data_IF_089768855265
#
_entry.id   IF_089768855265
#
_cell.length_a   1.000
_cell.length_b   1.000
_cell.length_c   1.000
_cell.angle_alpha   90.00
_cell.angle_beta   90.00
_cell.angle_gamma   90.00
#
_symmetry.space_group_name_H-M   'P 1'
#
loop_
_entity.id
_entity.type
_entity.pdbx_description
1 polymer ?
#
# COMPACT_ATOMS: atom_id res chain seq x y z
N UNK A 1 -50.26 -4.72 56.67
CA UNK A 1 -50.52 -4.00 55.34
C UNK A 1 -49.46 -3.25 54.99
N UNK A 2 -48.23 -3.39 54.62
CA UNK A 2 -48.02 -2.40 53.54
C UNK A 2 -47.55 -2.86 51.88
N UNK A 3 -47.89 -2.82 50.95
CA UNK A 3 -47.10 -3.32 49.77
C UNK A 3 -46.17 -2.90 48.87
N UNK A 4 -45.73 -3.38 48.04
CA UNK A 4 -44.80 -3.35 46.84
C UNK A 4 -43.36 -2.11 47.11
N UNK A 5 -42.38 -2.30 46.52
CA UNK A 5 -42.15 -2.41 45.27
C UNK A 5 -40.90 -3.05 44.80
N UNK A 6 -40.78 -3.38 43.72
CA UNK A 6 -40.12 -4.14 42.89
C UNK A 6 -39.28 -2.51 42.00
N UNK A 7 -38.15 -2.82 42.13
CA UNK A 7 -37.28 -1.90 41.03
C UNK A 7 -36.53 -2.90 40.30
N UNK A 8 -36.99 -3.42 38.97
CA UNK A 8 -36.91 -3.66 37.70
C UNK A 8 -35.08 -2.74 37.05
N UNK A 9 -34.36 -2.48 37.45
CA UNK A 9 -33.08 -1.55 36.84
C UNK A 9 -33.18 -2.58 35.05
N UNK A 10 -33.80 -1.25 34.20
CA UNK A 10 -33.90 -1.68 33.11
C UNK A 10 -32.29 -0.95 32.21
N UNK A 11 -31.46 -2.03 32.01
CA UNK A 11 -30.39 -2.09 31.05
C UNK A 11 -30.60 -1.39 29.68
N UNK A 12 -30.38 0.25 29.82
CA UNK A 12 -30.82 0.05 28.33
C UNK A 12 -29.94 0.03 27.65
N UNK A 13 -29.45 -0.91 27.00
CA UNK A 13 -28.19 -1.10 26.30
C UNK A 13 -28.65 -0.15 24.74
N UNK A 14 -28.16 0.92 24.60
CA UNK A 14 -27.86 1.57 23.14
C UNK A 14 -26.87 0.57 22.45
N UNK A 15 -27.55 -0.45 21.48
CA UNK A 15 -27.10 -1.37 20.17
C UNK A 15 -27.07 0.08 19.55
N UNK A 16 -25.91 0.14 19.12
CA UNK A 16 -24.74 1.46 18.18
C UNK A 16 -24.99 -0.34 17.59
N UNK A 17 -25.53 0.17 16.52
CA UNK A 17 -25.58 -0.60 14.73
C UNK A 17 -24.52 -1.09 14.50
N UNK A 18 -23.16 -1.55 15.00
CA UNK A 18 -22.44 -1.79 13.89
C UNK A 18 -22.78 -2.75 12.26
N UNK A 19 -23.22 -2.09 11.66
CA UNK A 19 -23.41 -2.99 10.13
C UNK A 19 -22.25 -4.57 10.04
N UNK A 20 -23.08 -5.82 10.06
CA UNK A 20 -22.16 -6.40 9.79
C UNK A 20 -20.47 -6.11 9.26
N UNK A 21 -19.32 -6.06 9.44
CA UNK A 21 -18.40 -6.21 8.82
C UNK A 21 -18.63 -7.58 7.57
N UNK A 22 -18.43 -7.18 6.37
CA UNK A 22 -18.50 -8.23 5.09
C UNK A 22 -17.22 -8.89 5.79
N UNK A 23 -17.99 -10.61 5.47
CA UNK A 23 -17.38 -11.25 5.81
C UNK A 23 -16.16 -11.47 4.78
N UNK A 24 -14.72 -11.45 4.75
CA UNK A 24 -13.84 -11.33 4.24
C UNK A 24 -14.04 -12.89 3.51
N UNK A 25 -14.17 -12.90 2.33
CA UNK A 25 -14.54 -14.24 1.16
C UNK A 25 -13.27 -14.74 1.39
N UNK A 26 -13.07 -15.89 2.41
CA UNK A 26 -12.17 -16.87 1.85
C UNK A 26 -12.16 -18.34 1.10
N UNK A 27 -11.25 -18.14 -0.03
CA UNK A 27 -11.36 -19.43 -0.82
C UNK A 27 -9.94 -19.40 -0.97
N UNK A 28 -9.89 -20.58 -0.09
CA UNK A 28 -8.66 -21.67 -0.07
C UNK A 28 -8.07 -21.83 -1.67
N UNK A 29 -7.31 -21.76 -1.92
CA UNK A 29 -6.50 -22.46 -3.43
C UNK A 29 -7.12 -24.35 -3.26
N UNK A 30 -7.87 -24.41 -4.76
CA UNK A 30 -7.63 -25.77 -4.59
C UNK A 30 -7.44 -26.99 -6.13
N UNK A 31 -5.48 -26.46 -5.58
CA UNK A 31 -4.83 -27.32 -6.84
C UNK A 31 -5.49 -28.54 -7.65
N UNK A 32 -5.88 -29.17 -6.67
CA UNK A 32 -6.45 -30.80 -7.40
C UNK A 32 -7.55 -30.77 -8.40
N UNK A 33 -7.85 -29.28 -8.58
CA UNK A 33 -9.27 -29.26 -9.58
C UNK A 33 -8.66 -28.43 -10.69
N UNK A 34 -7.77 -27.62 -11.02
CA UNK A 34 -7.03 -26.80 -11.69
C UNK A 34 -6.25 -27.31 -12.75
N UNK A 35 -6.28 -26.94 -13.98
CA UNK A 35 -6.08 -27.15 -15.51
C UNK A 35 -5.09 -26.34 -16.05
N UNK A 36 -3.91 -27.02 -15.82
CA UNK A 36 -2.71 -26.17 -16.47
C UNK A 36 -2.76 -25.19 -17.69
N UNK A 37 -3.61 -25.89 -18.50
CA UNK A 37 -4.32 -25.94 -20.15
C UNK A 37 -5.26 -24.56 -20.06
N UNK A 38 -5.88 -24.91 -18.72
CA UNK A 38 -7.11 -24.17 -18.93
C UNK A 38 -6.05 -22.26 -18.27
N UNK A 39 -5.09 -22.38 -17.03
CA UNK A 39 -4.59 -21.67 -16.82
C UNK A 39 -3.48 -20.79 -18.13
N UNK A 40 -2.81 -22.08 -18.38
CA UNK A 40 -2.10 -20.94 -20.08
C UNK A 40 -2.94 -20.26 -21.09
N UNK A 41 -4.24 -20.97 -21.19
CA UNK A 41 -5.79 -20.01 -21.92
C UNK A 41 -6.09 -18.82 -21.49
N UNK A 42 -6.26 -18.77 -20.23
CA UNK A 42 -6.62 -17.45 -19.89
C UNK A 42 -5.53 -16.65 -18.95
N UNK A 43 -4.45 -17.24 -19.31
CA UNK A 43 -3.18 -16.24 -18.49
C UNK A 43 -2.93 -14.91 -19.30
N UNK A 44 -3.03 -13.43 -18.12
CA UNK A 44 -3.14 -11.82 -19.27
C UNK A 44 -1.78 -11.90 -19.66
N UNK A 45 -2.43 -11.02 -20.82
CA UNK A 45 -1.02 -10.26 -21.68
C UNK A 45 -0.88 -9.23 -20.37
N UNK A 46 0.50 -9.13 -20.05
CA UNK A 46 0.77 -8.19 -19.15
C UNK A 46 1.81 -7.20 -20.13
N UNK A 47 0.89 -5.27 -19.89
CA UNK A 47 2.07 -4.69 -20.36
C UNK A 47 2.03 -3.43 -19.43
N UNK A 48 3.22 -3.60 -19.39
CA UNK A 48 4.70 -3.28 -18.44
C UNK A 48 4.92 -1.59 -19.15
N UNK A 49 5.03 -0.57 -18.18
CA UNK A 49 5.05 0.69 -18.23
C UNK A 49 6.06 0.59 -19.10
N UNK A 50 6.07 1.72 -20.47
CA UNK A 50 7.51 2.15 -21.10
C UNK A 50 8.75 2.75 -20.31
N UNK A 51 8.77 3.25 -19.10
CA UNK A 51 9.78 3.50 -18.58
C UNK A 51 10.00 2.91 -17.41
N UNK A 52 9.13 1.72 -17.13
CA UNK A 52 9.86 0.38 -15.95
C UNK A 52 11.15 0.05 -16.67
N UNK A 53 11.97 -0.09 -15.13
CA UNK A 53 13.75 -0.21 -15.40
C UNK A 53 13.85 -1.37 -14.16
N UNK A 54 12.16 -1.84 -13.22
CA UNK A 54 12.22 -2.76 -12.44
C UNK A 54 11.44 -3.86 -13.00
N UNK A 55 12.07 -4.63 -13.52
CA UNK A 55 10.98 -5.51 -14.62
C UNK A 55 10.79 -6.89 -13.69
N UNK A 56 9.97 -7.76 -14.01
CA UNK A 56 9.60 -9.08 -13.40
C UNK A 56 10.53 -10.05 -13.51
N UNK A 57 10.47 -10.95 -11.86
CA UNK A 57 11.95 -12.11 -11.94
C UNK A 57 11.32 -13.25 -11.99
N UNK A 58 12.20 -14.14 -11.92
CA UNK A 58 11.65 -15.62 -11.42
C UNK A 58 12.05 -15.61 -9.58
N UNK A 59 11.07 -16.06 -9.05
CA UNK A 59 10.84 -15.42 -7.68
C UNK A 59 11.71 -16.85 -6.54
N UNK A 60 12.16 -18.08 -7.57
CA UNK A 60 13.09 -18.89 -7.25
C UNK A 60 14.65 -18.50 -7.61
N UNK A 61 14.64 -17.71 -8.26
CA UNK A 61 16.29 -17.33 -8.31
C UNK A 61 16.19 -15.69 -7.58
N UNK A 62 15.56 -15.12 -7.10
CA UNK A 62 15.51 -14.39 -6.16
C UNK A 62 15.57 -14.76 -5.04
N UNK A 63 15.36 -15.68 -4.88
CA UNK A 63 15.62 -16.57 -3.36
C UNK A 63 17.14 -17.28 -3.08
N UNK A 64 17.27 -17.94 -4.32
CA UNK A 64 18.16 -18.22 -4.26
C UNK A 64 19.87 -17.33 -4.11
N UNK A 65 19.29 -16.23 -4.32
CA UNK A 65 20.23 -15.03 -4.34
C UNK A 65 20.33 -14.19 -3.34
N UNK A 66 19.55 -14.96 -2.33
CA UNK A 66 19.21 -14.03 -0.88
C UNK A 66 19.71 -14.34 0.00
N UNK A 67 19.73 -14.12 0.99
CA UNK A 67 20.24 -14.39 2.67
C UNK A 67 18.83 -14.74 3.39
N UNK A 68 18.91 -15.64 3.63
CA UNK A 68 17.79 -15.70 4.92
C UNK A 68 17.87 -15.40 6.40
N UNK A 69 17.21 -14.73 6.97
CA UNK A 69 17.56 -13.81 8.31
C UNK A 69 16.44 -13.88 8.92
N UNK A 70 16.29 -13.65 10.13
CA UNK A 70 15.30 -13.63 11.16
C UNK A 70 15.32 -12.47 11.97
N UNK A 71 14.16 -11.55 11.90
CA UNK A 71 13.81 -10.61 13.02
C UNK A 71 13.15 -10.90 14.05
N UNK A 72 13.88 -10.25 15.62
CA UNK A 72 13.45 -10.71 16.57
C UNK A 72 12.23 -9.70 17.25
N UNK A 73 12.19 -8.80 16.67
CA UNK A 73 11.72 -7.59 17.32
C UNK A 73 11.47 -6.20 16.94
N UNK A 74 10.60 -6.32 15.04
CA UNK A 74 10.33 -5.02 14.77
C UNK A 74 11.52 -4.23 14.17
N UNK A 75 12.88 -4.86 14.06
CA UNK A 75 13.85 -4.79 13.45
C UNK A 75 15.50 -3.75 14.53
N UNK A 76 14.73 -3.71 16.08
CA UNK A 76 15.70 -3.61 16.70
C UNK A 76 16.51 -4.80 17.23
N UNK A 77 16.08 -5.68 17.06
CA UNK A 77 16.94 -7.17 17.22
C UNK A 77 17.00 -7.82 16.52
N UNK A 78 18.14 -7.43 15.41
CA UNK A 78 18.15 -8.79 13.88
C UNK A 78 19.11 -9.39 14.27
N UNK A 79 18.96 -10.97 13.95
CA UNK A 79 20.36 -11.39 14.06
C UNK A 79 21.48 -11.27 12.86
N UNK A 80 22.65 -11.09 13.32
CA UNK A 80 23.63 -10.60 12.92
C UNK A 80 23.90 -11.55 11.70
N UNK A 81 23.88 -13.15 12.65
CA UNK A 81 24.55 -14.43 11.55
C UNK A 81 23.19 -14.87 10.32
N UNK A 82 23.54 -15.23 9.42
CA UNK A 82 22.05 -15.57 8.48
C UNK A 82 21.77 -17.17 8.84
N UNK A 83 20.51 -17.13 9.11
CA UNK A 83 20.05 -18.12 9.07
C UNK A 83 20.40 -19.24 7.86
N UNK A 84 20.56 -18.97 6.45
CA UNK A 84 21.34 -19.41 5.43
C UNK A 84 21.54 -18.62 4.59
N UNK A 85 23.13 -19.12 3.90
CA UNK A 85 23.04 -17.87 2.76
C UNK A 85 24.20 -19.34 2.19
N UNK A 86 23.82 -19.71 0.45
CA UNK A 86 22.65 -18.85 0.22
C UNK A 86 21.13 -20.22 0.63
N UNK A 87 20.28 -19.59 0.61
CA UNK A 87 19.10 -19.87 0.59
C UNK A 87 18.66 -21.28 -0.43
N UNK A 88 18.16 -22.22 -0.14
CA UNK A 88 18.14 -22.93 -0.85
C UNK A 88 16.36 -23.47 -0.89
N UNK A 89 15.95 -23.26 -2.21
CA UNK A 89 14.41 -22.62 -2.29
C UNK A 89 13.52 -23.75 -1.62
N UNK A 90 13.77 -25.24 -1.78
CA UNK A 90 13.17 -26.62 -1.30
C UNK A 90 13.03 -26.47 -0.01
N UNK A 91 13.73 -25.93 0.63
CA UNK A 91 13.99 -25.98 2.63
C UNK A 91 13.23 -24.55 2.81
N UNK A 92 12.82 -23.60 2.37
CA UNK A 92 11.43 -22.80 2.58
C UNK A 92 10.09 -22.97 2.77
N UNK A 93 9.95 -24.24 1.82
CA UNK A 93 8.41 -24.31 1.52
C UNK A 93 8.02 -25.49 2.52
N UNK A 94 6.39 -25.85 1.80
CA UNK A 94 5.83 -26.69 2.99
C UNK A 94 6.60 -28.25 2.70
N UNK A 95 6.98 -28.30 1.04
CA UNK A 95 7.30 -29.43 1.04
C UNK A 95 8.59 -30.36 1.45
N UNK A 96 9.29 -29.34 2.44
CA UNK A 96 10.76 -29.44 3.05
C UNK A 96 10.38 -30.38 4.21
N UNK A 97 8.84 -30.85 5.14
CA UNK A 97 9.02 -31.15 6.67
C UNK A 97 10.14 -30.94 7.45
N UNK A 98 10.89 -31.93 7.58
CA UNK A 98 11.57 -31.69 8.97
C UNK A 98 12.94 -30.97 8.35
N UNK A 99 13.21 -30.99 7.21
CA UNK A 99 14.41 -30.34 7.17
C UNK A 99 14.05 -28.90 6.12
N UNK A 100 13.29 -28.34 6.31
CA UNK A 100 12.65 -27.07 5.99
C UNK A 100 13.89 -25.88 7.06
N UNK A 101 13.75 -24.63 6.99
CA UNK A 101 14.85 -23.57 7.69
C UNK A 101 13.89 -23.47 9.40
N UNK A 102 14.06 -23.44 10.12
CA UNK A 102 13.54 -23.28 11.41
C UNK A 102 14.04 -22.64 12.04
N UNK A 103 14.28 -21.38 13.48
CA UNK A 103 15.04 -20.33 13.47
C UNK A 103 13.62 -19.87 15.28
N UNK A 104 13.89 -19.89 16.36
CA UNK A 104 13.85 -19.33 17.67
C UNK A 104 14.28 -18.05 17.46
N UNK A 105 12.90 -17.54 18.25
CA UNK A 105 12.55 -15.78 18.64
C UNK A 105 14.06 -15.67 19.86
N UNK A 106 15.14 -16.76 20.15
CA UNK A 106 16.14 -16.60 21.36
C UNK A 106 17.03 -18.09 20.85
N UNK A 107 18.10 -17.52 21.12
CA UNK A 107 19.49 -18.15 20.77
C UNK A 107 20.04 -18.98 21.99
N UNK A 108 19.47 -20.60 22.18
CA UNK A 108 19.65 -21.12 22.84
C UNK A 108 21.24 -21.03 23.64
N UNK A 109 21.34 -20.66 25.11
CA UNK A 109 22.68 -20.83 25.68
C UNK A 109 23.69 -19.45 25.11
N UNK A 110 23.07 -18.39 24.44
CA UNK A 110 23.76 -17.14 24.12
C UNK A 110 23.07 -15.80 24.66
N UNK A 111 23.90 -15.00 25.58
CA UNK A 111 23.39 -13.53 25.80
C UNK A 111 23.06 -12.78 24.42
N UNK A 112 21.84 -12.64 24.30
CA UNK A 112 21.07 -11.49 23.70
C UNK A 112 22.44 -10.45 23.20
N UNK A 113 23.59 -10.47 22.23
CA UNK A 113 24.15 -9.65 21.73
C UNK A 113 23.10 -7.85 21.69
N UNK A 114 23.27 -7.82 22.82
CA UNK A 114 23.21 -6.60 23.12
C UNK A 114 22.47 -5.41 22.16
N UNK A 115 21.32 -4.61 21.76
CA UNK A 115 21.22 -3.89 22.79
C UNK A 115 20.12 -4.27 24.05
N UNK A 116 20.40 -3.43 25.40
CA UNK A 116 19.58 -3.47 26.39
C UNK A 116 17.91 -3.38 26.69
N UNK A 117 17.15 -4.43 26.26
CA UNK A 117 15.86 -4.34 26.13
C UNK A 117 14.89 -4.53 24.62
N UNK A 118 15.04 -6.21 24.24
CA UNK A 118 14.32 -6.88 23.66
C UNK A 118 13.18 -7.57 24.68
N UNK A 119 12.15 -7.29 25.29
CA UNK A 119 11.22 -8.14 25.93
C UNK A 119 10.35 -8.40 25.32
N UNK A 120 9.78 -9.88 25.34
CA UNK A 120 8.76 -10.68 25.29
C UNK A 120 9.26 -11.95 24.50
N UNK A 121 10.85 -12.43 24.26
CA UNK A 121 11.00 -13.54 23.63
C UNK A 121 10.23 -15.12 24.23
N UNK A 122 10.28 -15.82 23.46
CA UNK A 122 9.33 -17.30 23.22
C UNK A 122 10.88 -18.25 22.70
N UNK A 123 11.26 -19.34 23.62
CA UNK A 123 11.95 -20.31 22.89
C UNK A 123 11.01 -21.41 22.19
N UNK A 124 10.43 -20.43 21.29
CA UNK A 124 9.31 -21.46 20.17
C UNK A 124 10.13 -21.49 18.75
N UNK A 125 10.39 -22.57 18.69
CA UNK A 125 11.27 -22.94 16.97
C UNK A 125 9.88 -22.32 16.03
N UNK A 126 10.23 -21.81 15.10
CA UNK A 126 9.14 -21.27 14.07
C UNK A 126 9.62 -22.23 12.80
N UNK A 127 9.19 -22.00 11.96
CA UNK A 127 9.48 -22.69 10.41
C UNK A 127 8.88 -21.49 9.33
N UNK A 128 9.99 -21.50 8.60
CA UNK A 128 9.38 -20.55 7.25
C UNK A 128 7.88 -20.62 7.18
N UNK A 129 7.85 -21.70 7.12
CA UNK A 129 5.96 -22.15 6.95
C UNK A 129 5.07 -21.09 7.95
N UNK A 130 5.57 -20.96 8.71
CA UNK A 130 4.31 -20.19 9.94
C UNK A 130 4.87 -18.89 9.89
N UNK A 131 3.24 -18.36 9.93
CA UNK A 131 3.03 -17.14 9.33
C UNK A 131 3.59 -15.74 10.37
N UNK A 132 3.58 -16.55 11.40
CA UNK A 132 3.92 -15.53 12.86
C UNK A 132 5.76 -15.70 12.65
N UNK A 133 6.16 -16.22 11.77
CA UNK A 133 7.78 -16.47 12.22
C UNK A 133 7.77 -15.33 11.11
N UNK A 134 9.00 -15.00 11.54
CA UNK A 134 9.70 -13.22 11.19
C UNK A 134 10.83 -13.61 10.10
N UNK A 135 10.73 -14.64 9.38
CA UNK A 135 11.53 -14.66 8.17
C UNK A 135 11.63 -13.57 7.16
N UNK A 136 13.10 -13.37 6.91
CA UNK A 136 12.59 -12.80 5.59
C UNK A 136 13.97 -12.59 5.00
N UNK A 137 13.72 -12.72 3.25
CA UNK A 137 14.88 -12.29 2.57
C UNK A 137 15.66 -11.41 1.97
N UNK A 138 16.78 -11.11 1.87
CA UNK A 138 17.48 -10.28 2.59
C UNK A 138 18.43 -10.53 0.74
N UNK A 139 18.05 -10.03 -0.18
CA UNK A 139 18.31 -9.82 -2.09
C UNK A 139 20.22 -8.94 -1.97
N UNK A 140 20.61 -8.86 -2.91
CA UNK A 140 21.76 -8.07 -3.19
C UNK A 140 21.45 -7.15 -4.29
N UNK A 141 21.30 -5.56 -3.85
CA UNK A 141 20.72 -4.41 -4.82
C UNK A 141 20.78 -4.91 -6.08
N UNK A 142 21.52 -5.96 -6.98
CA UNK A 142 21.59 -6.23 -7.97
C UNK A 142 20.68 -6.96 -8.43
N UNK A 143 19.75 -7.60 -7.93
CA UNK A 143 18.65 -7.99 -7.97
C UNK A 143 17.06 -7.91 -8.77
N UNK A 144 17.48 -6.16 -7.43
CA UNK A 144 16.05 -5.10 -7.54
C UNK A 144 15.92 -5.24 -9.29
N UNK A 145 17.05 -5.04 -10.43
CA UNK A 145 16.21 -4.83 -11.44
C UNK A 145 15.63 -5.77 -12.34
N UNK A 146 15.67 -6.99 -11.85
CA UNK A 146 14.77 -8.08 -12.79
C UNK A 146 15.29 -8.47 -13.86
N UNK A 147 14.52 -9.87 -14.38
CA UNK A 147 15.39 -10.77 -15.74
C UNK A 147 14.30 -10.23 -16.86
N UNK A 148 13.39 -9.53 -16.92
CA UNK A 148 12.30 -9.32 -18.02
C UNK A 148 11.61 -10.04 -18.34
N UNK A 149 10.23 -9.79 -19.27
CA UNK A 149 9.30 -10.32 -19.85
C UNK A 149 9.31 -11.76 -19.75
N UNK A 150 10.90 -12.16 -20.01
CA UNK A 150 10.79 -13.75 -19.69
C UNK A 150 10.65 -14.84 -18.53
N UNK A 151 10.58 -13.55 -17.05
CA UNK A 151 10.13 -14.12 -15.87
C UNK A 151 8.94 -15.11 -15.81
N UNK A 152 8.64 -15.95 -15.17
CA UNK A 152 7.23 -16.51 -14.73
C UNK A 152 6.45 -16.10 -14.15
N UNK A 153 5.54 -15.98 -14.05
CA UNK A 153 4.23 -15.63 -14.23
C UNK A 153 3.77 -17.06 -13.22
N UNK A 154 3.03 -17.15 -11.71
CA UNK A 154 2.61 -18.02 -11.05
C UNK A 154 0.89 -18.00 -10.80
N UNK A 155 0.47 -19.43 -11.01
CA UNK A 155 -0.88 -19.58 -10.66
C UNK A 155 -1.66 -20.27 -9.24
N UNK A 156 -2.71 -19.95 -9.13
CA UNK A 156 -3.41 -20.63 -8.39
C UNK A 156 -4.95 -21.08 -8.80
N UNK A 157 -5.70 -21.85 -8.42
CA UNK A 157 -7.46 -22.05 -8.61
C UNK A 157 -7.97 -22.18 -7.45
N UNK A 158 -9.15 -21.32 -7.47
CA UNK A 158 -9.85 -21.13 -6.96
C UNK A 158 -11.71 -21.10 -7.34
N UNK A 159 -12.46 -22.09 -6.04
CA UNK A 159 -14.05 -21.65 -6.10
C UNK A 159 -14.46 -20.78 -5.63
N UNK A 160 -15.68 -20.30 -5.94
CA UNK A 160 -16.65 -19.43 -5.31
C UNK A 160 -16.85 -20.48 -4.49
N UNK A 161 -17.42 -19.64 -2.99
CA UNK A 161 -17.81 -20.71 -1.73
C UNK A 161 -19.03 -21.46 -1.90
N UNK A 162 -19.81 -20.73 -2.70
CA UNK A 162 -21.52 -21.03 -2.76
C UNK A 162 -22.07 -21.26 -4.32
N UNK A 163 -21.14 -20.82 -4.78
CA UNK A 163 -21.78 -20.76 -6.13
C UNK A 163 -21.13 -21.54 -7.10
N UNK A 164 -21.25 -23.06 -7.22
CA UNK A 164 -20.38 -23.85 -8.33
C UNK A 164 -19.49 -23.58 -9.50
N UNK A 165 -20.83 -22.82 -10.03
CA UNK A 165 -20.21 -22.31 -11.38
C UNK A 165 -19.05 -21.51 -11.29
N UNK A 166 -18.91 -20.14 -10.54
CA UNK A 166 -17.86 -19.60 -10.62
C UNK A 166 -16.47 -19.80 -9.38
N UNK A 167 -15.51 -19.75 -10.16
CA UNK A 167 -14.51 -20.18 -10.39
C UNK A 167 -13.13 -19.28 -10.58
N UNK A 168 -12.03 -19.29 -10.33
CA UNK A 168 -11.37 -18.53 -10.63
C UNK A 168 -9.48 -19.06 -10.78
N UNK A 169 -9.26 -18.28 -11.98
CA UNK A 169 -7.30 -18.14 -11.93
C UNK A 169 -7.14 -17.03 -11.57
N UNK A 170 -6.25 -17.01 -10.32
CA UNK A 170 -5.43 -15.70 -9.85
C UNK A 170 -4.13 -16.11 -10.09
N UNK A 171 -3.52 -15.29 -10.90
CA UNK A 171 -2.34 -14.69 -11.15
C UNK A 171 -1.26 -13.83 -10.81
N UNK A 172 -0.27 -14.45 -10.36
CA UNK A 172 0.27 -13.75 -9.11
C UNK A 172 1.68 -13.32 -10.64
N UNK A 173 1.82 -11.93 -10.14
CA UNK A 173 3.24 -11.40 -10.92
C UNK A 173 4.67 -11.09 -9.65
N UNK A 174 5.86 -11.45 -10.00
CA UNK A 174 6.85 -11.28 -9.04
C UNK A 174 7.65 -10.07 -9.89
N UNK A 175 8.13 -8.84 -8.99
CA UNK A 175 8.88 -8.29 -9.21
C UNK A 175 9.96 -7.75 -7.97
N UNK A 176 11.54 -7.73 -8.08
CA UNK A 176 12.31 -7.86 -7.10
C UNK A 176 12.40 -7.00 -6.14
N UNK A 177 11.63 -5.32 -6.82
CA UNK A 177 12.13 -4.41 -6.73
C UNK A 177 10.82 -3.30 -6.77
N UNK A 178 9.99 -2.71 -5.62
CA UNK A 178 9.11 -1.39 -5.83
C UNK A 178 9.32 -0.52 -5.59
N UNK A 179 9.28 0.50 -6.55
CA UNK A 179 10.00 2.24 -6.32
C UNK A 179 8.57 2.71 -6.67
N UNK A 180 7.89 2.66 -5.73
CA UNK A 180 7.00 4.39 -6.42
C UNK A 180 7.14 5.44 -5.10
N UNK A 181 8.64 6.32 -6.69
CA UNK A 181 8.87 7.22 -5.85
C UNK A 181 7.64 8.40 -5.28
N UNK A 182 6.47 8.32 -6.08
CA UNK A 182 5.04 9.39 -5.40
C UNK A 182 4.71 9.43 -4.47
N UNK A 183 4.73 8.43 -3.20
CA UNK A 183 4.60 7.98 -2.26
C UNK A 183 5.64 7.94 -1.34
N UNK A 184 6.92 7.52 -1.80
CA UNK A 184 8.00 6.90 -0.92
C UNK A 184 8.28 5.26 -0.89
N UNK A 185 7.14 4.79 -1.22
CA UNK A 185 6.91 3.51 -0.89
C UNK A 185 8.30 2.39 -2.05
N UNK A 186 8.92 1.99 -1.42
CA UNK A 186 10.77 1.59 -1.85
C UNK A 186 10.64 0.44 -0.87
N UNK A 187 10.35 -0.83 -1.46
CA UNK A 187 10.62 -2.27 -0.85
C UNK A 187 11.03 -3.28 -1.79
N UNK A 188 11.80 -4.15 -1.46
CA UNK A 188 12.30 -5.57 -1.88
C UNK A 188 11.33 -6.27 -2.36
N UNK A 189 10.79 -7.51 -2.99
CA UNK A 189 10.16 -8.30 -3.66
C UNK A 189 8.66 -7.56 -3.30
N UNK A 190 8.09 -7.94 -4.49
CA UNK A 190 6.49 -7.15 -4.86
C UNK A 190 5.98 -8.37 -5.69
N UNK A 191 4.72 -8.35 -4.70
CA UNK A 191 4.13 -9.58 -5.41
C UNK A 191 2.49 -8.26 -5.45
N UNK A 192 2.32 -8.60 -6.73
CA UNK A 192 1.09 -7.86 -7.47
C UNK A 192 -0.18 -9.55 -8.25
N UNK A 193 -1.12 -9.28 -7.93
CA UNK A 193 -2.09 -10.20 -8.31
C UNK A 193 -3.75 -9.37 -9.26
N UNK A 194 -3.94 -10.73 -9.99
CA UNK A 194 -5.37 -10.21 -11.01
C UNK A 194 -5.80 -11.76 -10.49
N UNK A 195 -7.58 -11.66 -10.55
CA UNK A 195 -7.67 -13.06 -10.85
C UNK A 195 -9.37 -12.71 -11.99
N UNK A 196 -8.51 -13.92 -13.23
CA UNK A 196 -9.69 -13.87 -14.24
C UNK A 196 -10.72 -14.90 -13.43
N UNK A 197 -12.36 -14.69 -13.48
CA UNK A 197 -13.45 -15.34 -12.83
C UNK A 197 -13.51 -16.03 -13.73
N UNK A 198 -13.93 -16.88 -13.81
CA UNK A 198 -14.86 -17.79 -14.69
C UNK A 198 -16.70 -18.17 -14.77
N UNK A 199 -17.23 -18.18 -15.15
CA UNK A 199 -18.70 -18.97 -15.14
C UNK A 199 -19.16 -20.03 -15.78
N UNK A 200 -18.99 -21.05 -15.47
CA UNK A 200 -19.18 -22.04 -15.97
C UNK A 200 -18.14 -23.02 -17.58
N UNK A 201 -17.05 -22.26 -16.74
CA UNK A 201 -15.46 -22.44 -17.23
C UNK A 201 -15.29 -21.93 -18.24
N UNK A 202 -15.73 -20.64 -18.32
CA UNK A 202 -16.16 -19.55 -19.76
C UNK A 202 -15.46 -18.42 -18.61
N UNK A 203 -14.66 -17.19 -19.76
CA UNK A 203 -13.89 -16.17 -18.45
C UNK A 203 -14.93 -14.68 -18.69
N UNK A 204 -15.54 -14.45 -17.28
CA UNK A 204 -16.79 -13.74 -17.48
C UNK A 204 -15.98 -12.02 -17.43
N UNK A 205 -15.01 -12.06 -16.11
CA UNK A 205 -14.80 -10.77 -15.43
C UNK A 205 -13.18 -10.97 -15.07
N UNK A 206 -12.31 -9.68 -15.24
CA UNK A 206 -10.87 -9.95 -14.30
C UNK A 206 -11.10 -9.49 -13.11
N UNK A 207 -10.78 -9.59 -12.27
CA UNK A 207 -10.43 -8.87 -10.86
C UNK A 207 -8.93 -8.73 -10.29
N UNK A 208 -9.08 -7.33 -10.23
CA UNK A 208 -7.58 -6.40 -9.73
C UNK A 208 -7.24 -5.97 -8.79
N UNK A 209 -6.48 -6.72 -8.21
CA UNK A 209 -5.88 -6.26 -6.32
C UNK A 209 -4.94 -5.03 -6.84
N UNK A 210 -4.83 -3.94 -5.87
CA UNK A 210 -4.38 -3.04 -6.10
C UNK A 210 -4.06 -2.22 -4.39
N UNK A 211 -3.08 -1.46 -4.37
CA UNK A 211 -2.52 -0.77 -3.01
C UNK A 211 -3.85 -0.43 -2.39
N UNK A 212 -3.77 -1.11 -1.19
CA UNK A 212 -4.61 -0.75 0.08
C UNK A 212 -6.13 -0.51 0.08
N UNK A 213 -6.55 -0.88 -1.18
CA UNK A 213 -8.00 -0.24 -1.84
C UNK A 213 -8.76 -1.74 -1.55
N UNK A 214 -10.05 -2.10 -1.47
CA UNK A 214 -10.96 -3.03 -2.29
C UNK A 214 -10.62 -3.45 -3.25
N UNK A 215 -10.43 -4.50 -3.97
CA UNK A 215 -10.49 -5.51 -5.38
C UNK A 215 -11.38 -4.73 -6.59
N UNK A 216 -11.13 -4.54 -7.76
CA UNK A 216 -12.60 -4.41 -8.43
C UNK A 216 -12.22 -5.20 -9.78
N UNK A 217 -13.65 -5.74 -10.17
CA UNK A 217 -13.47 -6.04 -11.59
C UNK A 217 -13.91 -5.29 -12.35
N UNK A 218 -13.21 -5.56 -14.03
CA UNK A 218 -13.97 -5.38 -15.03
C UNK A 218 -14.31 -6.92 -15.98
N UNK A 219 -15.09 -6.43 -16.72
CA UNK A 219 -15.30 -7.47 -17.76
C UNK A 219 -14.68 -7.96 -19.06
N UNK A 220 -14.31 -9.25 -18.93
CA UNK A 220 -13.66 -9.97 -19.66
C UNK A 220 -13.62 -9.38 -21.17
N UNK A 221 -14.96 -8.78 -21.93
CA UNK A 221 -14.47 -8.06 -22.83
C UNK A 221 -14.02 -6.43 -23.44
N UNK A 222 -14.46 -6.32 -21.87
CA UNK A 222 -13.69 -4.70 -21.91
C UNK A 222 -12.03 -4.93 -21.94
N UNK A 223 -11.52 -6.02 -21.69
CA UNK A 223 -10.27 -5.82 -21.45
C UNK A 223 -9.71 -5.43 -22.63
N UNK A 224 -10.05 -5.60 -23.92
CA UNK A 224 -9.21 -5.59 -25.49
C UNK A 224 -8.42 -6.75 -25.79
N UNK A 225 -8.72 -8.26 -25.43
CA UNK A 225 -8.27 -9.17 -25.41
C UNK A 225 -7.45 -9.35 -26.57
N UNK A 226 -5.80 -9.67 -26.59
CA UNK A 226 -5.27 -10.02 -27.41
C UNK A 226 -4.70 -11.57 -27.52
N UNK A 227 -5.19 -11.99 -28.70
CA UNK A 227 -5.01 -13.73 -28.75
C UNK A 227 -5.70 -14.37 -27.86
N UNK A 228 -6.85 -14.17 -27.36
CA UNK A 228 -7.97 -14.17 -25.93
C UNK A 228 -7.43 -14.40 -24.86
N UNK A 229 -6.23 -13.24 -24.93
CA UNK A 229 -5.77 -13.38 -23.24
C UNK A 229 -6.37 -11.69 -22.91
N UNK A 230 -6.88 -11.52 -21.74
CA UNK A 230 -7.02 -10.09 -21.15
C UNK A 230 -5.81 -9.50 -21.28
N UNK A 231 -6.09 -8.26 -21.24
CA UNK A 231 -4.94 -7.09 -21.43
C UNK A 231 -4.83 -6.57 -19.76
N UNK A 232 -3.70 -6.73 -19.13
CA UNK A 232 -3.31 -5.99 -17.70
C UNK A 232 -2.29 -5.12 -17.70
N UNK A 233 -2.69 -3.61 -17.41
CA UNK A 233 -1.50 -2.97 -17.49
C UNK A 233 -1.16 -2.71 -16.11
N UNK A 234 0.53 -2.93 -15.93
CA UNK A 234 1.22 -2.52 -14.63
C UNK A 234 1.78 -0.86 -14.62
N UNK A 235 1.28 -0.73 -13.53
CA UNK A 235 1.90 0.63 -12.86
C UNK A 235 3.22 0.67 -13.18
N UNK A 236 3.81 2.04 -13.56
CA UNK A 236 5.26 2.16 -13.34
C UNK A 236 5.52 2.37 -11.48
N UNK A 237 6.59 1.46 -11.48
CA UNK A 237 7.65 1.40 -9.68
C UNK A 237 6.72 0.81 -8.99
N UNK A 238 5.20 0.73 -8.96
CA UNK A 238 4.37 0.33 -8.03
C UNK A 238 3.98 -1.28 -8.76
N UNK A 239 3.66 -1.19 -9.86
CA UNK A 239 3.58 -2.60 -10.13
C UNK A 239 2.18 -3.37 -10.22
N UNK A 240 1.40 -2.10 -9.41
CA UNK A 240 -0.33 -2.68 -9.31
C UNK A 240 -0.88 -2.40 -10.81
N UNK A 241 -1.73 -3.05 -11.00
CA UNK A 241 -2.50 -4.07 -12.11
C UNK A 241 -4.09 -3.50 -12.32
N UNK A 242 -3.97 -2.98 -13.61
CA UNK A 242 -5.23 -1.85 -13.69
C UNK A 242 -5.66 -2.26 -14.99
N UNK A 243 -7.00 -2.24 -15.54
CA UNK A 243 -7.66 -2.89 -16.77
C UNK A 243 -7.38 -1.63 -17.65
N UNK A 244 -7.07 -0.74 -17.47
CA UNK A 244 -6.63 0.46 -18.47
C UNK A 244 -5.47 0.92 -18.86
N UNK A 245 -4.79 1.57 -18.91
CA UNK A 245 -3.79 2.19 -19.70
C UNK A 245 -4.38 3.75 -18.47
N UNK A 246 -3.36 4.83 -18.54
CA UNK A 246 -3.47 6.15 -17.57
C UNK A 246 -3.41 6.42 -16.39
N UNK A 247 -4.01 7.68 -15.85
CA UNK A 247 -3.80 7.65 -14.53
C UNK A 247 -4.86 6.93 -13.23
N UNK A 248 -4.03 6.28 -12.67
CA UNK A 248 -4.75 5.76 -11.10
C UNK A 248 -4.60 6.50 -9.91
N UNK A 249 -4.75 7.46 -9.46
CA UNK A 249 -4.39 8.12 -8.12
C UNK A 249 -2.77 8.02 -8.74
N UNK A 250 -2.20 7.46 -7.57
CA UNK A 250 -0.55 7.60 -7.72
C UNK A 250 0.46 7.09 -8.84
N UNK A 251 -0.92 5.71 -9.20
CA UNK A 251 -0.13 5.50 -10.39
C UNK A 251 -0.25 5.50 -11.83
N UNK A 252 0.74 4.90 -12.59
CA UNK A 252 0.92 5.42 -14.02
C UNK A 252 0.93 3.97 -14.60
N UNK A 253 -0.20 4.34 -15.63
CA UNK A 253 -0.20 2.57 -16.16
C UNK A 253 -0.12 3.47 -17.92
N UNK A 254 0.61 2.09 -18.91
CA UNK A 254 0.78 2.74 -20.16
C UNK A 254 0.54 1.77 -21.37
N UNK A 255 0.39 2.14 -22.75
CA UNK A 255 0.38 0.85 -23.72
C UNK A 255 1.44 0.74 -24.27
N UNK A 256 1.94 1.60 -24.00
CA UNK A 256 3.41 2.40 -24.92
C UNK A 256 4.97 1.06 -24.85
N UNK A 257 4.72 0.21 -23.15
CA UNK A 257 5.96 -0.71 -22.75
C UNK A 257 5.88 -1.71 -23.26
N UNK A 258 6.63 -3.06 -22.90
CA UNK A 258 6.67 -4.06 -22.92
C UNK A 258 6.21 -4.84 -22.95
N UNK A 259 5.45 -5.96 -23.70
CA UNK A 259 4.82 -7.14 -23.68
C UNK A 259 5.02 -7.97 -22.73
N UNK A 260 4.40 -8.49 -22.20
CA UNK A 260 5.00 -9.85 -21.18
C UNK A 260 4.00 -10.93 -21.57
N UNK A 261 4.28 -11.83 -21.93
CA UNK A 261 2.97 -12.89 -22.86
C UNK A 261 2.98 -13.93 -22.10
N UNK A 262 1.96 -13.74 -20.13
CA UNK A 262 2.45 -14.45 -19.09
C UNK A 262 2.22 -16.16 -19.36
N UNK A 263 1.24 -16.52 -20.54
CA UNK A 263 1.05 -17.67 -20.91
C UNK A 263 2.36 -18.56 -21.57
N UNK A 264 3.91 -18.25 -22.03
CA UNK A 264 4.61 -18.66 -22.22
C UNK A 264 5.72 -19.11 -21.20
N UNK A 265 5.32 -18.92 -20.01
CA UNK A 265 6.15 -19.07 -18.72
C UNK A 265 5.20 -19.12 -17.48
N UNK A 266 3.68 -20.06 -17.93
CA UNK A 266 2.96 -19.70 -16.83
C UNK A 266 2.81 -21.05 -15.58
N UNK A 267 3.17 -21.04 -14.48
CA UNK A 267 3.52 -21.70 -13.53
C UNK A 267 2.47 -22.30 -11.80
N UNK A 268 2.19 -23.17 -11.71
CA UNK A 268 1.66 -23.51 -10.22
C UNK A 268 2.48 -23.26 -9.07
N UNK A 269 1.85 -22.36 -8.60
CA UNK A 269 2.23 -22.41 -7.10
C UNK A 269 2.49 -22.93 -6.32
N UNK A 270 1.50 -24.06 -6.53
CA UNK A 270 1.70 -25.58 -5.87
C UNK A 270 2.86 -26.80 -6.37
N UNK A 271 3.39 -26.16 -7.43
CA UNK A 271 4.43 -26.33 -8.33
C UNK A 271 5.88 -26.12 -7.14
N UNK A 272 5.67 -25.06 -7.38
CA UNK A 272 7.28 -24.57 -6.88
C UNK A 272 7.76 -24.58 -5.62
N UNK A 273 9.15 -24.71 -5.50
CA UNK A 273 9.96 -25.41 -4.24
C UNK A 273 9.87 -24.50 -3.37
N UNK A 274 9.70 -23.25 -3.67
CA UNK A 274 9.61 -22.44 -1.94
C UNK A 274 8.13 -22.44 -1.69
N UNK A 275 7.02 -23.05 -2.68
CA UNK A 275 5.69 -22.75 -2.03
C UNK A 275 5.39 -23.45 -1.12
N UNK A 276 4.25 -22.25 0.28
CA UNK A 276 4.67 -22.49 1.37
C UNK A 276 5.43 -21.65 2.51
N UNK A 277 6.51 -20.91 1.60
CA UNK A 277 6.74 -20.09 2.64
C UNK A 277 5.69 -18.55 3.33
N UNK A 278 6.19 -18.46 4.20
CA UNK A 278 4.88 -17.32 4.67
C UNK A 278 5.50 -16.49 5.32
N UNK A 279 7.04 -16.63 5.17
CA UNK A 279 8.02 -14.89 5.49
C UNK A 279 7.75 -14.06 4.54
N UNK A 280 8.61 -12.66 4.54
CA UNK A 280 9.01 -11.33 3.92
C UNK A 280 9.41 -11.74 3.03
N UNK A 281 9.34 -10.92 1.76
CA UNK A 281 10.50 -10.83 0.68
C UNK A 281 10.74 -9.40 0.31
N UNK A 282 12.29 -9.70 1.08
CA UNK A 282 13.17 -8.23 1.12
C UNK A 282 13.06 -8.00 2.28
N UNK A 283 14.09 -7.48 2.29
CA UNK A 283 14.87 -6.65 3.75
C UNK A 283 13.47 -5.72 4.21
N UNK A 284 13.41 -5.85 5.52
CA UNK A 284 12.48 -5.24 6.29
C UNK A 284 13.10 -3.57 7.25
N UNK A 285 12.92 -2.54 6.46
CA UNK A 285 13.65 -0.87 6.89
C UNK A 285 12.83 -0.61 7.97
N UNK A 286 11.79 -0.98 8.55
CA UNK A 286 10.54 -0.90 9.36
C UNK A 286 10.46 0.58 9.27
N UNK A 287 10.33 0.82 8.01
CA UNK A 287 9.34 2.21 7.93
C UNK A 287 7.74 1.28 7.29
N UNK A 288 6.86 1.16 8.22
CA UNK A 288 5.13 1.18 7.11
C UNK A 288 5.14 1.78 5.68
N UNK A 289 4.50 0.37 5.15
CA UNK A 289 4.49 -0.03 3.64
C UNK A 289 6.24 0.06 3.26
N UNK A 290 7.10 -0.48 3.70
CA UNK A 290 8.37 -0.57 3.09
C UNK A 290 9.11 -1.49 3.03
N UNK A 291 8.34 -2.89 3.67
CA UNK A 291 8.12 -3.89 4.28
C UNK A 291 7.65 -4.43 2.62
N UNK A 292 8.80 -5.43 2.25
CA UNK A 292 8.32 -6.33 1.24
C UNK A 292 7.59 -7.28 1.76
N UNK A 293 6.31 -7.37 0.96
CA UNK A 293 4.91 -8.36 0.94
C UNK A 293 5.68 -9.96 1.03
N UNK A 294 4.38 -10.59 1.74
CA UNK A 294 4.54 -11.98 1.64
C UNK A 294 4.04 -12.38 0.61
N UNK A 295 4.73 -13.32 -0.33
CA UNK A 295 4.21 -13.47 -1.36
C UNK A 295 3.22 -14.79 -1.55
N UNK A 296 2.59 -15.98 -2.22
CA UNK A 296 1.54 -16.57 -2.01
C UNK A 296 1.68 -17.50 -0.95
N UNK A 297 1.35 -18.07 -0.04
CA UNK A 297 1.37 -19.34 0.27
C UNK A 297 -0.50 -19.79 1.11
N UNK A 298 -0.55 -21.47 1.19
CA UNK A 298 -1.75 -21.70 1.10
C UNK A 298 -2.75 -21.46 2.28
N UNK A 299 -2.59 -20.61 3.38
CA UNK A 299 -3.78 -19.82 4.07
C UNK A 299 -3.74 -18.49 3.91
N UNK A 300 -3.02 -17.98 2.74
CA UNK A 300 -3.02 -16.46 2.94
C UNK A 300 -4.44 -15.82 2.19
N UNK A 301 -4.96 -14.87 3.09
CA UNK A 301 -6.17 -14.56 2.76
C UNK A 301 -6.26 -13.66 1.39
N UNK A 302 -7.02 -14.04 0.20
CA UNK A 302 -7.02 -13.15 -0.92
C UNK A 302 -8.48 -12.36 -1.03
N UNK A 303 -8.50 -11.25 -0.27
CA UNK A 303 -9.99 -10.62 -0.36
C UNK A 303 -10.70 -10.38 -2.21
N UNK A 304 -12.03 -10.49 -2.33
CA UNK A 304 -12.20 -9.91 -3.42
C UNK A 304 -11.89 -11.10 -4.67
N UNK A 305 -11.41 -12.52 -4.58
CA UNK A 305 -11.53 -12.77 -5.89
C UNK A 305 -12.87 -12.62 -6.71
N UNK A 306 -14.04 -12.81 -6.28
CA UNK A 306 -15.24 -12.57 -7.23
C UNK A 306 -15.90 -11.47 -6.56
N UNK A 307 -15.24 -10.42 -6.85
CA UNK A 307 -16.24 -9.18 -6.66
C UNK A 307 -16.50 -9.32 -7.82
N UNK A 308 -17.57 -8.34 -7.84
CA UNK A 308 -18.77 -7.68 -8.98
C UNK A 308 -18.42 -6.36 -9.12
N UNK A 309 -18.07 -5.45 -8.15
CA UNK A 309 -17.70 -4.34 -7.84
C UNK A 309 -16.60 -3.46 -9.30
N UNK A 310 -17.20 -3.10 -9.82
CA UNK A 310 -17.07 -2.91 -11.36
C UNK A 310 -15.17 -1.60 -10.91
N UNK A 311 -14.07 -1.96 -11.82
CA UNK A 311 -13.04 -0.87 -11.74
C UNK A 311 -13.97 0.36 -12.39
N UNK A 312 -12.77 1.48 -11.84
CA UNK A 312 -13.24 3.10 -12.07
C UNK A 312 -11.92 2.95 -13.57
N UNK A 313 -12.85 3.86 -14.54
CA UNK A 313 -11.92 4.33 -15.34
C UNK A 313 -10.54 5.06 -14.47
N UNK A 314 -9.52 5.29 -15.95
CA UNK A 314 -8.86 5.91 -15.63
C UNK A 314 -9.21 7.21 -15.42
N UNK A 315 -8.31 7.89 -13.92
CA UNK A 315 -8.58 9.61 -13.72
C UNK A 315 -8.95 10.22 -15.37
N UNK A 316 -9.51 11.47 -14.86
CA UNK A 316 -9.28 12.31 -16.30
C UNK A 316 -7.95 13.01 -16.35
N UNK A 317 -7.36 13.16 -17.26
CA UNK A 317 -6.56 13.90 -17.27
C UNK A 317 -6.80 15.54 -16.71
N UNK A 318 -6.49 16.23 -15.60
CA UNK A 318 -6.74 17.69 -15.70
C UNK A 318 -6.64 17.89 -16.69
N UNK A 319 -8.05 18.56 -16.73
CA UNK A 319 -8.67 19.40 -17.93
C UNK A 319 -6.88 20.52 -18.82
N UNK A 320 -7.18 20.83 -20.19
CA UNK A 320 -6.26 21.54 -20.52
C UNK A 320 -6.48 22.93 -19.61
N UNK A 321 -5.71 23.52 -19.08
CA UNK A 321 -5.85 25.49 -18.42
C UNK A 321 -6.76 25.75 -19.30
N UNK A 322 -7.75 26.08 -18.87
CA UNK A 322 -8.86 27.43 -19.93
C UNK A 322 -7.38 28.12 -20.33
N UNK A 323 -7.98 27.90 -22.17
CA UNK A 323 -7.06 28.94 -23.04
C UNK A 323 -7.46 30.19 -22.43
N UNK A 324 -6.49 30.64 -22.36
CA UNK A 324 -6.53 32.04 -21.82
C UNK A 324 -6.66 32.66 -19.99
N UNK A 325 -6.39 32.51 -19.18
CA UNK A 325 -6.49 33.00 -17.92
C UNK A 325 -6.91 34.93 -18.25
N UNK A 326 -8.24 35.33 -17.86
CA UNK A 326 -8.49 36.76 -17.57
C UNK A 326 -6.94 36.92 -16.94
N UNK A 327 -6.56 38.25 -17.61
CA UNK A 327 -5.57 38.83 -16.65
C UNK A 327 -5.55 38.96 -15.94
N UNK A 328 -4.30 38.27 -15.47
CA UNK A 328 -3.99 38.45 -13.83
C UNK A 328 -4.03 39.66 -13.00
N UNK A 329 -5.14 39.73 -12.60
CA UNK A 329 -5.14 40.64 -11.17
C UNK A 329 -4.36 40.47 -10.00
N UNK A 330 -3.16 41.85 -9.86
CA UNK A 330 -2.17 41.10 -8.88
C UNK A 330 -3.14 41.12 -7.48
N UNK A 331 -2.72 40.23 -7.31
CA UNK A 331 -2.94 39.94 -5.68
C UNK A 331 -2.94 41.00 -4.59
N UNK A 332 -4.11 41.65 -3.83
CA UNK A 332 -3.91 42.46 -3.14
C UNK A 332 -2.48 42.24 -1.83
N UNK A 333 -1.49 42.45 -1.76
CA UNK A 333 -0.73 42.91 -0.33
C UNK A 333 -0.82 41.71 0.92
N UNK A 334 -0.90 41.24 0.93
CA UNK A 334 -1.21 40.25 1.86
C UNK A 334 0.05 40.92 3.64
N UNK A 335 -1.31 41.48 3.94
CA UNK A 335 -0.48 42.59 5.18
C UNK A 335 0.71 42.13 6.37
N UNK A 336 1.52 42.34 6.51
CA UNK A 336 2.86 42.19 7.48
C UNK A 336 2.08 42.07 9.01
N UNK A 337 0.46 41.73 9.10
CA UNK A 337 0.23 41.60 10.26
C UNK A 337 -0.59 39.92 10.96
N UNK A 338 -1.04 40.13 12.41
CA UNK A 338 -1.46 39.02 12.62
C UNK A 338 -2.40 38.41 11.59
N UNK A 339 -3.79 39.43 11.46
CA UNK A 339 -4.71 38.81 10.74
C UNK A 339 -4.42 38.05 9.47
N UNK A 340 -2.99 38.76 8.92
CA UNK A 340 -2.91 38.01 7.60
C UNK A 340 -2.29 37.26 7.49
N UNK A 341 -1.50 36.63 8.32
CA UNK A 341 -1.32 35.59 9.06
C UNK A 341 -2.15 34.29 9.35
N UNK A 342 -3.19 35.12 9.94
CA UNK A 342 -4.27 33.71 9.97
C UNK A 342 -4.85 33.46 8.56
N UNK A 343 -5.30 34.53 8.26
CA UNK A 343 -6.08 34.15 7.16
C UNK A 343 -5.01 33.21 6.20
N UNK A 344 -4.02 33.46 5.90
CA UNK A 344 -3.47 32.72 4.64
C UNK A 344 -2.97 31.36 5.01
N UNK A 345 -3.09 30.63 6.65
CA UNK A 345 -3.44 29.57 7.45
C UNK A 345 -4.51 29.20 7.30
N UNK A 346 -5.41 30.05 7.33
CA UNK A 346 -6.87 29.00 7.16
C UNK A 346 -7.31 28.90 5.56
N UNK A 347 -6.33 29.78 4.45
CA UNK A 347 -6.55 29.17 3.30
C UNK A 347 -5.23 28.09 3.09
N UNK A 348 -4.33 27.37 3.89
CA UNK A 348 -3.35 26.39 4.16
C UNK A 348 -4.77 25.36 4.61
N UNK A 349 -5.40 25.66 5.55
CA UNK A 349 -6.20 24.57 6.55
C UNK A 349 -7.59 24.18 5.00
N UNK A 350 -8.00 25.04 4.59
CA UNK A 350 -9.23 25.14 3.44
C UNK A 350 -8.65 23.86 2.19
N UNK A 351 -7.47 24.14 1.93
CA UNK A 351 -6.41 23.79 0.79
C UNK A 351 -6.11 22.03 0.78
N UNK A 352 -5.92 21.79 2.41
CA UNK A 352 -5.94 20.62 2.82
C UNK A 352 -6.91 19.68 3.37
N UNK A 353 -8.50 20.49 3.51
CA UNK A 353 -9.68 20.49 3.22
C UNK A 353 -10.21 19.95 2.08
N UNK A 354 -9.64 20.23 1.07
CA UNK A 354 -10.32 20.13 -0.69
C UNK A 354 -9.12 19.19 -1.32
N UNK A 355 -8.08 18.92 -0.51
CA UNK A 355 -6.47 18.01 -1.10
C UNK A 355 -6.46 18.92 -2.38
N UNK A 356 -6.40 20.41 -2.12
CA UNK A 356 -5.41 21.10 -2.95
C UNK A 356 -3.97 21.22 -3.07
N UNK A 357 -3.44 19.85 -3.54
CA UNK A 357 -1.73 20.14 -3.61
C UNK A 357 -1.10 21.37 -3.81
N UNK A 358 -1.53 22.33 -4.62
CA UNK A 358 -0.93 23.14 -5.33
C UNK A 358 -0.66 24.37 -4.59
N UNK A 359 -2.10 24.67 -3.78
CA UNK A 359 -2.42 25.77 -2.57
C UNK A 359 -1.38 25.01 -1.28
N UNK A 360 -1.65 24.02 -0.95
CA UNK A 360 -1.06 23.44 0.03
C UNK A 360 0.52 23.66 -0.11
N UNK A 361 1.19 23.17 -1.10
CA UNK A 361 2.56 23.54 -1.51
C UNK A 361 3.38 24.94 -1.82
N UNK A 362 1.94 25.77 -2.18
CA UNK A 362 2.57 27.10 -2.15
C UNK A 362 2.73 27.69 -0.52
N UNK A 363 1.88 27.42 0.40
CA UNK A 363 1.83 27.81 1.81
C UNK A 363 2.71 27.53 2.31
N UNK A 364 2.96 25.96 2.59
CA UNK A 364 3.76 25.34 3.07
C UNK A 364 4.95 25.02 2.47
N UNK A 365 5.79 25.84 0.93
CA UNK A 365 6.87 25.88 0.16
C UNK A 365 7.99 25.62 1.03
N UNK A 366 8.55 26.53 2.09
CA UNK A 366 9.32 26.39 3.06
C UNK A 366 9.72 25.38 3.96
N UNK A 367 8.85 24.85 4.66
CA UNK A 367 8.85 23.86 5.68
C UNK A 367 8.83 22.48 5.12
N UNK A 368 8.20 22.82 3.69
CA UNK A 368 8.41 21.30 3.09
C UNK A 368 9.48 21.13 2.35
N UNK A 369 10.08 22.13 1.86
CA UNK A 369 11.79 22.13 1.55
C UNK A 369 12.71 21.75 2.40
N UNK A 370 12.33 22.02 3.87
CA UNK A 370 13.34 21.82 5.05
C UNK A 370 12.71 20.36 5.39
N UNK A 371 11.94 19.69 4.95
CA UNK A 371 11.44 18.07 4.98
C UNK A 371 12.28 17.41 4.21
N UNK A 372 11.83 18.12 2.35
CA UNK A 372 12.22 17.10 1.44
C UNK A 372 14.37 16.94 1.78
N UNK A 373 14.80 18.24 2.50
CA UNK A 373 16.46 17.98 2.49
C UNK A 373 16.95 17.23 3.71
N UNK A 374 15.96 16.72 4.89
CA UNK A 374 15.77 16.37 5.94
C UNK A 374 15.64 14.31 4.79
N UNK A 375 15.43 14.26 3.89
CA UNK A 375 15.07 13.00 3.28
C UNK A 375 13.25 12.32 3.09
N UNK A 376 12.47 13.81 3.41
CA UNK A 376 11.05 13.18 3.86
C UNK A 376 10.25 13.14 2.30
N UNK A 377 11.32 13.45 1.40
CA UNK A 377 10.52 13.90 -0.58
C UNK A 377 10.14 15.27 -0.76
N UNK A 378 9.90 15.47 -1.56
CA UNK A 378 9.12 16.92 -2.37
C UNK A 378 7.93 16.97 -2.04
N UNK A 379 7.00 18.45 -1.51
CA UNK A 379 6.09 18.29 -0.76
C UNK A 379 4.73 17.77 -1.65
N UNK A 380 4.64 17.44 -2.96
CA UNK A 380 3.49 17.19 -3.59
C UNK A 380 3.22 15.80 -3.41
N UNK A 381 4.40 15.17 -3.28
CA UNK A 381 4.47 13.57 -2.56
C UNK A 381 3.90 13.51 -1.20
N UNK A 382 4.54 14.27 -0.38
CA UNK A 382 4.34 14.19 1.40
C UNK A 382 3.03 14.25 1.66
N UNK A 383 2.55 15.25 1.04
CA UNK A 383 1.22 15.86 1.53
C UNK A 383 -0.11 14.62 0.86
N UNK A 384 0.06 14.43 -0.20
CA UNK A 384 -0.68 13.59 -0.75
C UNK A 384 -0.76 12.25 0.15
N UNK A 385 0.19 11.57 0.66
CA UNK A 385 0.18 10.29 1.54
C UNK A 385 -0.30 11.69 3.00
N UNK A 386 -0.64 12.52 3.69
CA UNK A 386 -1.34 13.27 4.79
C UNK A 386 -2.41 13.49 4.05
N UNK A 387 -3.02 13.68 3.13
CA UNK A 387 -4.10 13.67 2.98
C UNK A 387 -5.04 12.70 3.19
N UNK A 388 -4.32 11.04 2.95
CA UNK A 388 -4.58 10.00 3.21
C UNK A 388 -5.30 9.20 4.20
N UNK A 389 -4.26 10.43 5.30
CA UNK A 389 -3.99 9.93 6.87
C UNK A 389 -5.22 10.52 7.04
N UNK A 390 -5.85 11.90 6.75
CA UNK A 390 -7.02 12.61 7.16
C UNK A 390 -8.41 12.02 6.75
N UNK A 391 -9.12 11.65 7.64
CA UNK A 391 -10.59 10.93 7.58
C UNK A 391 -11.17 11.99 6.87
N UNK A 392 -12.58 11.41 6.00
CA UNK A 392 -13.24 12.10 4.93
C UNK A 392 -13.80 13.51 5.80
N UNK A 393 -14.52 13.48 7.18
CA UNK A 393 -14.74 14.16 8.26
C UNK A 393 -14.12 15.09 8.86
N UNK A 394 -13.09 14.93 9.14
CA UNK A 394 -11.83 15.56 9.05
C UNK A 394 -11.46 16.80 8.07
N UNK A 395 -11.50 15.99 6.83
CA UNK A 395 -11.12 16.74 5.33
C UNK A 395 -12.40 17.68 5.38
N UNK A 396 -13.55 17.70 5.41
CA UNK A 396 -14.85 18.23 5.50
C UNK A 396 -14.81 19.34 6.52
N UNK A 397 -14.22 19.27 7.44
CA UNK A 397 -14.30 20.43 8.77
C UNK A 397 -13.16 21.39 8.72
N UNK A 398 -12.05 20.61 7.83
CA UNK A 398 -10.64 22.01 7.48
C UNK A 398 -11.23 22.73 6.49
N UNK A 399 -12.09 22.42 5.54
CA UNK A 399 -12.83 23.33 4.48
C UNK A 399 -13.55 24.25 5.02
N UNK A 400 -13.78 24.32 6.56
CA UNK A 400 -14.48 25.41 6.66
C UNK A 400 -14.03 25.94 8.38
N UNK A 401 -12.59 25.58 8.28
CA UNK A 401 -11.89 25.66 9.96
C UNK A 401 -11.40 27.45 9.56
N UNK A 402 -11.16 28.07 11.76
CA UNK A 402 -10.96 28.85 10.66
C UNK A 402 -10.11 29.13 12.37
N UNK A 403 -9.07 29.97 12.24
CA UNK A 403 -8.14 30.00 13.39
C UNK A 403 -8.70 31.49 14.81
N UNK A 404 -8.76 30.74 16.27
CA UNK A 404 -9.07 32.02 17.20
C UNK A 404 -7.83 32.76 17.57
N UNK A 405 -8.04 34.28 17.40
CA UNK A 405 -6.94 34.95 17.36
C UNK A 405 -6.58 35.54 18.50
N UNK A 406 -7.02 34.83 19.46
CA UNK A 406 -6.43 35.25 20.90
C UNK A 406 -5.73 34.05 21.00
N UNK A 407 -5.62 32.53 20.30
CA UNK A 407 -4.88 31.92 20.35
C UNK A 407 -3.14 32.00 20.16
N UNK A 408 -2.86 32.51 19.10
CA UNK A 408 -2.24 33.43 18.17
C UNK A 408 -1.16 33.85 18.48
N UNK A 409 0.28 33.68 19.04
CA UNK A 409 1.46 34.29 19.73
C UNK A 409 2.34 34.82 18.63
N UNK A 410 2.86 36.01 19.33
CA UNK A 410 3.93 36.51 18.14
C UNK A 410 5.18 36.07 18.63
N UNK A 411 5.76 35.30 18.31
CA UNK A 411 7.30 34.88 18.78
C UNK A 411 8.48 35.70 18.39
N UNK A 412 8.47 36.45 16.84
CA UNK A 412 9.23 37.39 16.39
C UNK A 412 8.80 38.44 15.85
N UNK A 413 9.10 39.62 15.31
CA UNK A 413 8.56 40.51 14.60
C UNK A 413 8.38 40.07 13.12
N UNK A 414 6.57 39.53 12.67
CA UNK A 414 6.51 39.38 11.65
C UNK A 414 6.50 37.45 11.64
N UNK A 415 6.63 36.86 12.76
CA UNK A 415 6.58 35.34 13.07
C UNK A 415 5.97 35.26 14.25
N UNK A 416 4.73 34.21 13.80
CA UNK A 416 3.23 34.02 14.40
C UNK A 416 3.26 32.59 14.83
N UNK A 417 3.07 32.04 15.80
CA UNK A 417 2.81 30.92 16.15
C UNK A 417 1.58 30.45 16.46
N UNK A 418 0.67 29.47 15.55
CA UNK A 418 -1.05 29.25 15.64
C UNK A 418 -1.04 27.62 15.96
N UNK A 419 -1.22 27.35 17.89
CA UNK A 419 -1.57 26.36 17.98
C UNK A 419 -2.88 25.38 17.81
N UNK A 420 -2.67 23.91 17.57
CA UNK A 420 -3.28 23.55 17.16
C UNK A 420 -4.74 23.78 18.00
N UNK A 421 -4.78 23.98 18.79
CA UNK A 421 -5.63 23.87 19.91
C UNK A 421 -6.78 25.74 19.73
N UNK A 422 -6.20 26.92 18.62
CA UNK A 422 -6.49 27.42 18.24
C UNK A 422 -7.23 27.57 17.22
N UNK A 423 -7.25 26.35 16.30
CA UNK A 423 -8.17 25.73 15.15
C UNK A 423 -9.87 25.22 15.80
N UNK A 424 -10.49 26.14 15.17
CA UNK A 424 -12.14 25.76 15.09
C UNK A 424 -13.05 25.46 14.41
N UNK A 425 -13.18 24.17 14.13
CA UNK A 425 -13.80 23.60 13.04
C UNK A 425 -14.87 22.75 13.81
N UNK A 426 -16.04 22.04 12.95
CA UNK A 426 -17.06 20.90 13.29
C UNK A 426 -16.30 19.64 14.00
N UNK A 427 -15.00 19.31 13.81
CA UNK A 427 -14.45 18.13 14.83
C UNK A 427 -13.34 18.68 15.38
N UNK A 428 -12.95 18.16 16.15
CA UNK A 428 -12.00 18.85 17.51
C UNK A 428 -10.66 18.20 16.94
N UNK A 429 -9.56 18.56 17.05
CA UNK A 429 -8.40 18.40 16.14
C UNK A 429 -7.16 18.35 17.79
N UNK A 430 -6.66 16.97 17.78
CA UNK A 430 -5.59 16.84 18.33
C UNK A 430 -4.10 17.99 18.25
N UNK A 431 -3.29 17.68 19.07
CA UNK A 431 -1.55 18.38 18.86
C UNK A 431 -1.36 17.32 17.93
N UNK A 432 -1.96 16.06 18.01
CA UNK A 432 -0.93 14.54 17.24
C UNK A 432 -1.87 14.40 15.72
N UNK A 433 -2.95 15.70 15.72
CA UNK A 433 -3.89 15.49 14.22
C UNK A 433 -3.44 16.42 13.28
N UNK A 434 -2.83 17.99 13.66
CA UNK A 434 -2.81 18.89 13.02
C UNK A 434 -1.18 19.76 13.18
N UNK A 435 -0.76 19.92 14.54
CA UNK A 435 0.52 19.81 15.02
C UNK A 435 -0.11 21.68 15.34
N UNK A 436 1.20 22.23 16.13
CA UNK A 436 1.62 23.35 16.05
C UNK A 436 2.45 23.99 14.81
N UNK A 437 2.16 25.25 14.68
CA UNK A 437 2.30 25.65 13.17
C UNK A 437 3.46 26.85 12.70
N UNK A 438 4.05 27.53 12.43
CA UNK A 438 4.41 28.74 12.70
C UNK A 438 4.30 29.48 11.16
N UNK A 439 4.00 30.41 11.36
CA UNK A 439 3.56 31.60 10.06
C UNK A 439 5.04 32.44 10.37
N UNK A 440 5.57 32.89 9.22
CA UNK A 440 6.43 33.53 8.91
C UNK A 440 5.85 33.92 7.62
N UNK A 441 6.63 35.95 7.41
CA UNK A 441 6.23 36.64 6.55
C UNK A 441 7.59 36.87 6.08
N UNK A 442 7.39 36.46 4.55
CA UNK A 442 8.77 36.40 3.59
C UNK A 442 8.51 37.27 2.30
N UNK A 443 9.02 37.44 1.70
CA UNK A 443 8.62 37.77 -0.17
C UNK A 443 7.60 38.67 -0.35
N UNK A 444 6.99 39.06 0.11
CA UNK A 444 5.55 40.22 0.95
C UNK A 444 4.33 38.82 0.88
N UNK A 445 5.01 37.47 1.33
CA UNK A 445 3.37 36.58 1.82
C UNK A 445 3.81 35.85 2.93
N UNK A 446 3.05 35.20 3.14
CA UNK A 446 2.92 34.24 4.78
C UNK A 446 3.35 33.05 4.14
N UNK A 447 3.99 32.44 5.23
CA UNK A 447 4.40 30.96 4.90
C UNK A 447 4.61 29.79 6.18
N UNK A 448 4.18 28.90 5.68
CA UNK A 448 4.72 27.37 7.16
C UNK A 448 6.46 26.88 7.10
N UNK A 449 7.08 27.20 7.89
CA UNK A 449 7.98 27.24 8.14
C UNK A 449 8.88 26.16 8.93
N UNK A 450 7.73 25.60 9.94
CA UNK A 450 7.87 24.26 10.52
C UNK A 450 7.74 22.94 10.54
#
# INVERSE_FOLDING_TARGET
MRAMVGVAVSASLVLVACGPEKEKEFTGAEPSEASATAAARFAPLVRLHEKESLMPMDATRFIERSVLRYDHDGGFCRDEPPVADPVEPRRLGGGAGEDGYRHADVEPGKPSSTPVGCPGHRDERRATTDEKARFFLDPPDEVRKGEGTGAPVYWEYHKHKTDPARTAYVYWFFYPYNRLSAVGNKHEGDWERVAVQLRDGEPEATTFAKHGSDPCSAKWSDLSPSDGHPTVYSALGSHASYPTAGVHGVDRASEKGSEWRTWENVRPVDGEPWSGYAGWWGAQPHVKAHNGPKGPYPKRLLPGIFTDKPCGGADKPPADPPADPPAEQPAPNSPKTKDGAIKRYEEFLHAVGREDIDAVCEVAGPAAKQAEDQGFGPCESTFLITFQMISPAQKKALQTATVDPQGVTESAPGRFEIPATAIRASVTFSEGDLGDSTMEYMKDEWYIVD
#
